data_IF_253374260906
#
_entry.id   IF_253374260906
#
_cell.length_a   1.000
_cell.length_b   1.000
_cell.length_c   1.000
_cell.angle_alpha   90.00
_cell.angle_beta   90.00
_cell.angle_gamma   90.00
#
_symmetry.space_group_name_H-M   'P 1'
#
loop_
_entity.id
_entity.type
_entity.pdbx_description
1 polymer ?
#
# COMPACT_ATOMS: atom_id res chain seq x y z
N UNK A 1 40.42 -29.92 -4.74
CA UNK A 1 40.33 -30.69 -3.75
C UNK A 1 39.41 -30.63 -3.23
N UNK A 2 38.43 -31.08 -2.15
CA UNK A 2 38.03 -30.43 -1.20
C UNK A 2 38.95 -30.95 0.30
N UNK A 3 39.23 -30.26 0.90
CA UNK A 3 38.73 -30.27 2.52
C UNK A 3 38.67 -29.83 3.17
N UNK A 4 37.66 -29.92 4.69
CA UNK A 4 37.19 -29.12 5.91
C UNK A 4 37.45 -29.93 6.89
N UNK A 5 37.97 -28.90 7.81
CA UNK A 5 38.42 -29.35 9.09
C UNK A 5 37.42 -28.01 9.97
N UNK A 6 36.49 -29.06 11.04
CA UNK A 6 35.53 -28.52 11.68
C UNK A 6 36.37 -28.29 13.10
N UNK A 7 36.75 -27.40 13.95
CA UNK A 7 37.08 -27.67 15.32
C UNK A 7 36.02 -26.55 16.12
N UNK A 8 35.62 -27.20 16.54
CA UNK A 8 34.44 -26.80 18.01
C UNK A 8 35.83 -26.87 19.32
N UNK A 9 35.13 -25.58 19.88
CA UNK A 9 35.77 -25.67 21.33
C UNK A 9 34.45 -24.88 22.44
N UNK A 10 34.89 -25.28 23.08
CA UNK A 10 33.71 -25.59 24.47
C UNK A 10 33.77 -24.29 25.62
N UNK A 11 32.39 -24.23 25.93
CA UNK A 11 32.23 -23.32 27.16
C UNK A 11 32.97 -23.38 28.63
N UNK A 12 32.75 -22.24 29.58
CA UNK A 12 33.42 -22.64 31.02
C UNK A 12 32.95 -21.63 31.39
N UNK A 13 31.63 -21.25 32.23
CA UNK A 13 30.91 -19.90 33.02
C UNK A 13 30.85 -20.36 34.66
N UNK A 14 31.08 -19.08 35.13
CA UNK A 14 30.61 -19.15 36.58
C UNK A 14 31.59 -19.38 37.83
N UNK A 15 32.09 -18.64 38.63
CA UNK A 15 32.81 -18.99 39.83
C UNK A 15 32.19 -18.32 41.13
N UNK A 16 32.34 -18.09 42.30
CA UNK A 16 31.93 -17.19 43.47
C UNK A 16 30.46 -17.12 43.60
N UNK A 17 29.92 -17.52 44.42
CA UNK A 17 28.59 -17.59 45.51
C UNK A 17 28.86 -17.05 46.75
N UNK A 18 28.54 -16.57 47.82
CA UNK A 18 28.63 -16.81 49.16
C UNK A 18 27.05 -17.31 49.76
N UNK A 19 27.59 -17.77 51.55
CA UNK A 19 26.77 -18.45 51.81
C UNK A 19 26.07 -17.25 53.41
N UNK A 20 25.08 -17.27 53.62
CA UNK A 20 24.24 -18.17 54.25
C UNK A 20 23.04 -17.61 55.19
N UNK A 21 21.98 -18.08 55.63
CA UNK A 21 21.68 -19.96 56.14
C UNK A 21 20.11 -19.71 56.74
N UNK A 22 20.03 -20.75 57.32
CA UNK A 22 19.18 -21.74 58.14
C UNK A 22 18.47 -21.14 59.17
N UNK A 23 16.87 -21.24 59.43
CA UNK A 23 15.66 -22.51 59.14
C UNK A 23 15.04 -21.90 59.69
N UNK A 24 13.55 -22.39 59.02
CA UNK A 24 12.21 -22.71 59.74
C UNK A 24 11.74 -23.44 58.67
N UNK A 25 10.66 -24.90 58.91
CA UNK A 25 9.98 -25.44 58.13
C UNK A 25 8.23 -26.08 58.58
N UNK A 26 7.62 -25.55 57.19
CA UNK A 26 6.81 -26.71 56.86
C UNK A 26 6.14 -26.97 55.39
N UNK A 27 5.89 -28.48 55.33
CA UNK A 27 5.87 -28.49 53.93
C UNK A 27 4.60 -28.22 53.25
N UNK A 28 4.81 -27.50 51.91
CA UNK A 28 3.25 -27.86 51.04
C UNK A 28 3.65 -27.63 49.77
N UNK A 29 3.01 -28.64 48.90
CA UNK A 29 3.51 -28.31 47.80
C UNK A 29 2.59 -27.92 46.83
N UNK A 30 3.31 -27.54 45.33
CA UNK A 30 2.13 -26.86 44.46
C UNK A 30 0.60 -26.13 44.47
N UNK A 31 0.22 -25.65 43.10
CA UNK A 31 1.30 -25.00 42.00
C UNK A 31 0.10 -24.27 41.53
N UNK A 32 0.14 -22.34 40.97
CA UNK A 32 -0.50 -22.15 40.22
C UNK A 32 -0.39 -20.45 40.87
N UNK A 33 0.67 -19.75 40.14
CA UNK A 33 0.47 -18.59 40.16
C UNK A 33 1.00 -17.53 38.33
N UNK A 34 0.56 -17.97 37.73
CA UNK A 34 0.29 -17.65 35.96
C UNK A 34 0.56 -16.12 36.33
N UNK A 35 1.58 -15.35 36.83
CA UNK A 35 1.65 -13.92 36.36
C UNK A 35 2.02 -13.86 35.05
N UNK A 36 1.05 -13.44 33.67
CA UNK A 36 1.42 -13.20 32.60
C UNK A 36 0.18 -12.55 32.14
N UNK A 37 1.97 -11.28 31.93
CA UNK A 37 1.01 -9.48 31.12
C UNK A 37 0.39 -9.84 29.53
N UNK A 38 -0.44 -10.56 29.62
CA UNK A 38 -1.26 -10.89 28.15
C UNK A 38 -1.13 -9.05 27.42
N UNK A 39 -0.41 -8.77 26.65
CA UNK A 39 -0.30 -7.49 26.13
C UNK A 39 -1.86 -8.21 25.37
N UNK A 40 -2.61 -6.57 25.27
CA UNK A 40 -3.92 -6.62 24.70
C UNK A 40 -3.97 -6.54 23.40
N UNK A 41 -3.86 -7.96 22.64
CA UNK A 41 -4.09 -7.05 21.23
C UNK A 41 -5.39 -6.96 20.71
N UNK A 42 -5.50 -5.70 19.82
CA UNK A 42 -6.83 -5.52 19.89
C UNK A 42 -7.01 -6.28 18.33
N UNK A 43 -7.37 -7.23 18.41
CA UNK A 43 -7.81 -7.51 17.38
C UNK A 43 -9.21 -6.56 16.68
N UNK A 44 -8.83 -5.97 15.97
CA UNK A 44 -10.08 -4.85 15.47
C UNK A 44 -10.36 -6.11 14.04
N UNK A 45 -11.44 -6.71 14.68
CA UNK A 45 -12.34 -7.63 13.88
C UNK A 45 -12.93 -6.38 12.27
N UNK A 46 -12.40 -6.89 11.22
CA UNK A 46 -12.51 -6.20 10.06
C UNK A 46 -14.53 -6.55 9.82
N UNK A 47 -15.21 -5.25 9.83
CA UNK A 47 -16.33 -5.62 10.16
C UNK A 47 -17.01 -6.69 8.27
N UNK A 48 -17.57 -7.56 8.34
CA UNK A 48 -17.66 -8.00 7.36
C UNK A 48 -17.93 -7.34 6.64
N UNK A 49 -17.90 -7.02 5.18
CA UNK A 49 -17.82 -6.27 4.25
C UNK A 49 -19.21 -6.74 3.21
N UNK A 50 -20.45 -6.37 3.16
CA UNK A 50 -21.50 -7.07 2.72
C UNK A 50 -21.18 -8.25 1.55
N UNK A 51 -22.34 -9.37 1.68
CA UNK A 51 -22.21 -10.25 0.47
C UNK A 51 -22.93 -9.80 -0.49
N UNK A 52 -23.21 -8.67 -0.64
CA UNK A 52 -23.93 -8.05 -1.81
C UNK A 52 -23.43 -6.57 -1.35
N UNK A 53 -23.05 -5.76 -2.35
CA UNK A 53 -22.56 -4.53 -1.95
C UNK A 53 -22.69 -3.55 -3.90
N UNK A 54 -21.93 -2.06 -3.36
CA UNK A 54 -22.04 -1.03 -3.60
C UNK A 54 -20.63 -0.71 -3.31
N UNK A 55 -19.29 -0.73 -4.50
CA UNK A 55 -18.53 0.82 -4.54
C UNK A 55 -18.20 1.79 -4.92
N UNK A 56 -17.36 2.88 -4.81
CA UNK A 56 -17.47 3.46 -5.70
C UNK A 56 -15.77 3.63 -5.82
N UNK A 57 -15.62 3.99 -7.02
CA UNK A 57 -13.86 3.92 -7.02
C UNK A 57 -13.60 4.59 -8.17
N UNK A 58 -12.15 4.83 -8.69
CA UNK A 58 -11.54 5.51 -9.86
C UNK A 58 -11.15 4.18 -10.12
N UNK A 59 -11.28 4.10 -11.82
CA UNK A 59 -10.16 3.16 -12.24
C UNK A 59 -9.00 3.46 -12.62
N UNK A 60 -8.29 3.06 -12.43
CA UNK A 60 -6.60 3.20 -12.29
C UNK A 60 -5.88 1.89 -13.43
N UNK A 61 -6.32 1.20 -13.52
CA UNK A 61 -6.01 -0.40 -14.43
C UNK A 61 -7.44 -0.85 -15.27
N UNK A 62 -7.32 -1.10 -16.68
CA UNK A 62 -8.37 -1.58 -17.30
C UNK A 62 -7.61 -2.22 -18.20
N UNK A 63 -8.34 -3.38 -18.76
CA UNK A 63 -7.95 -4.75 -19.48
C UNK A 63 -9.22 -5.93 -20.06
N UNK A 64 -9.18 -5.84 -20.98
CA UNK A 64 -10.82 -6.87 -21.73
C UNK A 64 -11.51 -8.18 -20.15
N UNK A 65 -10.23 -8.43 -19.21
CA UNK A 65 -10.24 -9.50 -18.17
C UNK A 65 -10.89 -9.01 -16.81
N UNK A 66 -9.79 -7.90 -16.35
CA UNK A 66 -10.15 -6.98 -15.51
C UNK A 66 -10.01 -6.11 -15.23
N UNK A 67 -10.67 -4.77 -14.37
CA UNK A 67 -10.21 -3.77 -14.14
C UNK A 67 -9.89 -4.30 -12.80
N UNK A 68 -8.85 -2.57 -12.17
CA UNK A 68 -8.51 -1.86 -11.04
C UNK A 68 -8.67 -0.88 -10.45
N UNK A 69 -9.20 -0.60 -9.28
CA UNK A 69 -9.88 0.82 -8.63
C UNK A 69 -9.37 1.10 -7.55
N UNK A 70 -9.20 2.37 -7.50
CA UNK A 70 -8.84 2.69 -6.29
C UNK A 70 -10.10 3.36 -5.22
N UNK A 71 -10.49 2.61 -4.31
CA UNK A 71 -12.23 2.79 -3.79
C UNK A 71 -11.68 4.18 -2.92
N UNK A 72 -13.48 4.58 -3.02
CA UNK A 72 -13.25 5.59 -1.90
C UNK A 72 -13.17 5.31 -0.44
N UNK A 73 -12.38 4.34 -0.25
CA UNK A 73 -11.66 4.51 1.13
C UNK A 73 -10.67 4.47 0.71
N UNK A 74 -9.61 4.38 -0.27
CA UNK A 74 -8.45 4.34 0.01
C UNK A 74 -7.85 3.23 -0.29
N UNK A 75 -8.23 1.73 -0.95
CA UNK A 75 -7.91 0.40 -1.04
C UNK A 75 -7.79 0.18 -2.46
N UNK A 76 -6.34 -0.28 -2.86
CA UNK A 76 -6.74 -0.93 -3.97
C UNK A 76 -7.79 -2.15 -4.19
N UNK A 77 -8.91 -2.52 -5.16
CA UNK A 77 -9.36 -3.67 -5.42
C UNK A 77 -9.22 -3.55 -7.00
N UNK A 78 -9.39 -4.95 -7.47
CA UNK A 78 -9.48 -5.78 -8.81
C UNK A 78 -10.17 -6.41 -8.98
N UNK A 79 -10.59 -6.60 -10.22
CA UNK A 79 -12.01 -7.15 -10.36
C UNK A 79 -11.45 -7.91 -11.49
N UNK A 80 -12.23 -9.18 -11.93
CA UNK A 80 -12.41 -10.27 -12.81
C UNK A 80 -13.54 -9.51 -13.65
N UNK A 81 -13.31 -9.71 -14.92
CA UNK A 81 -14.03 -9.11 -15.61
C UNK A 81 -14.60 -10.21 -16.76
N UNK A 82 -16.49 -10.14 -17.26
CA UNK A 82 -17.02 -11.56 -17.75
C UNK A 82 -18.09 -10.62 -18.45
N UNK A 83 -18.45 -11.25 -19.68
CA UNK A 83 -19.47 -10.69 -20.49
C UNK A 83 -20.73 -10.61 -20.12
N UNK A 84 -21.33 -10.59 -18.91
CA UNK A 84 -22.71 -10.84 -18.58
C UNK A 84 -22.88 -9.52 -17.59
N UNK A 85 -21.40 -8.67 -17.86
CA UNK A 85 -21.63 -6.96 -16.92
C UNK A 85 -22.37 -5.88 -17.48
N UNK A 86 -23.54 -5.44 -16.64
CA UNK A 86 -24.23 -4.48 -17.14
C UNK A 86 -23.33 -3.09 -17.40
N UNK A 87 -22.57 -2.60 -18.52
CA UNK A 87 -21.88 -1.18 -18.08
C UNK A 87 -22.46 -0.16 -19.04
N UNK A 88 -24.16 -0.54 -19.33
CA UNK A 88 -24.99 0.89 -20.29
C UNK A 88 -24.93 2.23 -19.23
N UNK A 89 -24.60 1.87 -18.12
CA UNK A 89 -24.43 3.14 -17.59
C UNK A 89 -23.30 3.75 -17.34
N UNK A 90 -22.11 3.33 -17.79
CA UNK A 90 -21.11 3.66 -17.95
C UNK A 90 -20.74 4.63 -19.11
N UNK A 91 -20.63 5.58 -19.09
CA UNK A 91 -20.66 6.21 -20.17
C UNK A 91 -19.42 6.59 -21.58
N UNK A 92 -18.63 7.00 -20.74
CA UNK A 92 -16.64 6.12 -21.17
C UNK A 92 -16.47 4.94 -20.99
N UNK A 93 -17.76 4.08 -20.65
CA UNK A 93 -17.01 2.38 -20.66
C UNK A 93 -15.95 2.22 -19.34
N UNK A 94 -15.38 1.06 -19.38
CA UNK A 94 -14.44 0.91 -18.21
C UNK A 94 -13.01 1.69 -18.99
N UNK A 95 -12.31 2.73 -18.36
CA UNK A 95 -11.48 3.54 -18.64
C UNK A 95 -10.89 4.04 -17.50
N UNK A 96 -9.59 3.70 -17.85
CA UNK A 96 -8.16 4.56 -16.55
C UNK A 96 -9.29 6.10 -16.30
N UNK A 97 -8.62 7.08 -15.06
CA UNK A 97 -9.11 7.39 -14.46
C UNK A 97 -10.60 8.20 -14.29
N UNK A 98 -11.68 7.24 -14.86
CA UNK A 98 -13.48 7.29 -14.74
C UNK A 98 -13.46 7.14 -13.39
N UNK A 99 -14.60 7.96 -12.78
CA UNK A 99 -15.23 7.32 -11.45
C UNK A 99 -16.27 6.47 -11.92
N UNK A 100 -16.43 5.65 -10.95
CA UNK A 100 -17.81 4.32 -11.19
C UNK A 100 -18.10 4.01 -9.96
N UNK A 101 -19.22 3.78 -9.77
CA UNK A 101 -20.18 2.84 -9.13
C UNK A 101 -20.49 1.19 -9.42
N UNK A 102 -20.05 1.05 -8.87
CA UNK A 102 -19.70 -0.99 -9.02
C UNK A 102 -20.85 -1.91 -7.71
N UNK A 103 -21.61 -2.44 -8.90
CA UNK A 103 -22.54 -3.23 -7.78
C UNK A 103 -21.94 -4.79 -7.83
N UNK A 104 -21.96 -5.58 -6.67
CA UNK A 104 -21.21 -6.62 -6.68
C UNK A 104 -21.53 -7.51 -5.89
N UNK A 105 -21.69 -9.18 -6.75
CA UNK A 105 -22.02 -10.10 -5.44
C UNK A 105 -20.87 -10.79 -4.65
N UNK A 106 -20.99 -11.18 -3.51
CA UNK A 106 -19.34 -11.97 -3.05
C UNK A 106 -19.10 -11.06 -2.25
N UNK A 107 -18.08 -11.85 -1.16
CA UNK A 107 -17.36 -11.00 0.10
C UNK A 107 -15.83 -10.81 -0.44
N UNK A 108 -15.31 -9.93 0.28
CA UNK A 108 -14.07 -9.62 0.02
C UNK A 108 -13.25 -10.16 1.27
N UNK A 109 -12.16 -11.55 0.92
CA UNK A 109 -11.45 -11.88 1.85
C UNK A 109 -10.13 -11.17 1.44
N UNK A 110 -9.96 -10.11 2.37
CA UNK A 110 -8.79 -9.09 2.24
C UNK A 110 -8.86 -8.31 0.88
N UNK A 111 -7.81 -7.85 0.20
CA UNK A 111 -7.83 -7.48 -1.17
C UNK A 111 -8.25 -8.95 -2.25
N UNK A 112 -8.64 -9.68 -2.01
CA UNK A 112 -8.50 -10.51 -3.13
C UNK A 112 -10.46 -10.61 -3.52
N UNK A 113 -10.56 -10.75 -4.66
CA UNK A 113 -12.01 -10.71 -5.20
C UNK A 113 -12.06 -11.71 -6.05
N UNK A 114 -11.38 -12.59 -5.27
CA UNK A 114 -12.00 -13.81 -6.20
C UNK A 114 -12.96 -14.62 -6.15
N UNK A 115 -13.93 -14.08 -5.25
CA UNK A 115 -15.47 -14.95 -5.18
C UNK A 115 -16.42 -13.51 -5.73
N UNK A 116 -15.92 -12.31 -5.52
CA UNK A 116 -16.42 -11.08 -6.18
C UNK A 116 -17.09 -11.15 -7.75
N UNK A 117 -18.29 -11.11 -7.71
CA UNK A 117 -18.66 -10.84 -9.22
C UNK A 117 -19.18 -9.66 -9.00
N UNK A 118 -19.26 -8.64 -10.51
CA UNK A 118 -19.67 -7.70 -10.75
C UNK A 118 -20.99 -8.10 -11.06
N UNK A 119 -22.42 -7.10 -11.15
CA UNK A 119 -23.34 -7.32 -11.52
C UNK A 119 -23.19 -5.83 -12.69
N UNK A 120 -23.21 -4.77 -12.18
CA UNK A 120 -23.55 -3.56 -12.85
C UNK A 120 -22.17 -2.49 -12.72
N UNK A 121 -21.63 -1.83 -13.90
CA UNK A 121 -20.94 -0.53 -13.57
C UNK A 121 -21.51 0.61 -14.42
N UNK A 122 -21.75 1.67 -13.44
CA UNK A 122 -21.93 2.88 -13.88
C UNK A 122 -20.90 4.07 -13.63
N UNK A 123 -21.30 5.24 -14.44
CA UNK A 123 -20.93 6.32 -13.75
C UNK A 123 -20.78 6.64 -12.15
N UNK A 124 -19.88 7.18 -11.69
CA UNK A 124 -20.21 7.70 -10.15
C UNK A 124 -21.04 8.83 -9.82
N UNK A 125 -22.00 9.03 -9.14
CA UNK A 125 -22.93 9.96 -8.43
C UNK A 125 -21.68 10.75 -7.49
N UNK A 126 -20.32 9.89 -7.34
CA UNK A 126 -19.79 10.74 -6.25
C UNK A 126 -18.73 11.60 -7.69
N UNK A 127 -18.04 12.92 -7.79
CA UNK A 127 -17.23 13.10 -8.20
C UNK A 127 -15.90 13.67 -7.62
N UNK A 128 -14.78 13.06 -8.07
CA UNK A 128 -13.85 13.16 -7.85
C UNK A 128 -13.11 15.07 -7.72
N UNK A 129 -12.57 15.51 -6.98
CA UNK A 129 -11.73 16.85 -7.02
C UNK A 129 -10.75 16.98 -8.01
N UNK A 130 -10.02 15.96 -8.45
CA UNK A 130 -9.07 15.52 -9.70
C UNK A 130 -9.69 15.50 -11.02
N UNK A 131 -9.58 16.08 -12.22
CA UNK A 131 -10.11 15.40 -13.68
C UNK A 131 -8.92 14.33 -13.95
N UNK A 132 -9.88 13.77 -15.09
CA UNK A 132 -9.49 12.46 -15.57
C UNK A 132 -8.19 11.90 -15.81
N UNK A 133 -7.65 12.83 -16.81
CA UNK A 133 -5.79 12.73 -17.18
C UNK A 133 -5.22 12.31 -15.48
N UNK A 134 -5.01 13.51 -14.95
CA UNK A 134 -4.11 13.85 -13.31
C UNK A 134 -4.88 12.06 -12.34
N UNK A 135 -6.26 11.91 -12.45
CA UNK A 135 -6.74 10.65 -11.68
C UNK A 135 -6.16 8.91 -12.56
N UNK A 136 -5.52 8.70 -13.95
CA UNK A 136 -5.24 8.19 -14.36
C UNK A 136 -3.82 7.67 -13.85
N UNK A 137 -3.05 9.11 -14.41
CA UNK A 137 -1.49 9.29 -13.51
C UNK A 137 -1.30 9.12 -12.16
N UNK A 138 -2.56 9.44 -11.66
CA UNK A 138 -2.24 9.03 -9.98
C UNK A 138 -2.69 7.40 -9.76
N UNK A 139 -3.08 7.04 -10.64
CA UNK A 139 -3.38 5.58 -10.76
C UNK A 139 -2.43 4.63 -11.04
N UNK A 140 -1.75 4.97 -12.34
CA UNK A 140 -0.71 4.20 -12.29
C UNK A 140 0.91 5.04 -11.44
N UNK A 141 0.72 5.41 -10.69
CA UNK A 141 1.73 5.73 -9.99
C UNK A 141 1.29 4.62 -8.10
N UNK A 142 -0.04 4.68 -8.01
CA UNK A 142 -0.37 3.78 -6.83
C UNK A 142 0.37 2.60 -6.98
N UNK A 143 -0.34 1.92 -8.37
CA UNK A 143 -0.18 0.64 -8.76
C UNK A 143 1.78 0.09 -9.00
N UNK A 144 2.73 1.17 -9.73
CA UNK A 144 3.64 1.19 -9.36
C UNK A 144 4.68 1.25 -8.07
N UNK A 145 4.08 2.01 -7.00
CA UNK A 145 4.28 1.99 -5.44
C UNK A 145 4.15 0.40 -4.92
N UNK A 146 2.84 0.30 -5.52
CA UNK A 146 2.33 -1.62 -4.60
C UNK A 146 3.31 -2.36 -5.12
N UNK A 147 3.36 -2.15 -6.36
CA UNK A 147 4.20 -3.49 -7.10
C UNK A 147 5.69 -3.01 -6.84
N UNK A 148 6.12 -1.84 -6.54
CA UNK A 148 7.35 -1.42 -6.31
C UNK A 148 8.03 -1.71 -7.63
N UNK A 149 7.75 -1.31 -8.74
CA UNK A 149 8.21 -1.18 -10.16
C UNK A 149 9.54 0.33 -9.99
N UNK A 150 10.67 -0.18 -9.76
CA UNK A 150 11.19 1.08 -9.95
C UNK A 150 11.63 1.74 -11.44
N UNK A 151 11.99 0.63 -12.06
CA UNK A 151 11.88 0.73 -13.51
C UNK A 151 10.51 1.66 -13.90
N UNK A 152 9.37 1.33 -13.91
CA UNK A 152 8.07 2.50 -14.19
C UNK A 152 8.14 3.49 -13.54
N UNK A 153 8.41 3.43 -12.29
CA UNK A 153 8.41 4.76 -11.80
C UNK A 153 9.45 5.83 -11.84
N UNK A 154 10.71 5.50 -12.05
CA UNK A 154 12.04 6.48 -12.70
C UNK A 154 10.89 7.13 -14.42
N UNK A 155 9.95 6.62 -14.85
CA UNK A 155 9.36 7.31 -15.99
C UNK A 155 8.23 7.80 -15.82
N UNK A 156 8.12 7.46 -14.53
CA UNK A 156 6.75 8.34 -14.00
C UNK A 156 7.37 9.69 -13.43
N UNK A 157 8.36 10.30 -13.79
CA UNK A 157 9.04 11.20 -13.06
C UNK A 157 9.78 12.37 -14.11
N UNK A 158 9.17 13.26 -13.98
CA UNK A 158 10.03 14.44 -14.52
C UNK A 158 11.04 15.20 -14.02
N UNK A 159 12.43 15.18 -14.77
CA UNK A 159 13.47 15.75 -14.38
C UNK A 159 14.44 16.86 -14.51
N UNK A 160 15.36 17.31 -13.97
CA UNK A 160 15.46 17.07 -12.21
C UNK A 160 14.62 16.87 -11.28
N UNK A 161 14.41 15.48 -10.55
CA UNK A 161 13.56 15.12 -9.49
C UNK A 161 13.86 15.32 -8.73
N UNK A 162 12.99 16.18 -7.76
CA UNK A 162 13.13 16.38 -5.99
C UNK A 162 12.92 14.75 -5.35
N UNK A 163 14.01 14.76 -4.37
CA UNK A 163 13.60 13.27 -3.67
C UNK A 163 14.35 13.75 -2.35
N UNK A 164 13.90 14.12 -1.39
CA UNK A 164 13.82 14.40 -0.11
C UNK A 164 13.61 13.28 1.27
N UNK A 165 14.50 12.75 1.93
CA UNK A 165 14.76 11.79 2.56
C UNK A 165 15.20 12.71 3.88
N UNK A 166 14.26 13.74 4.27
CA UNK A 166 15.15 14.77 5.13
C UNK A 166 16.87 15.25 5.06
N UNK A 167 16.80 15.50 3.82
CA UNK A 167 17.35 16.09 2.84
C UNK A 167 17.79 16.10 1.41
N UNK A 168 17.58 17.13 0.75
CA UNK A 168 16.79 17.14 -0.61
C UNK A 168 18.44 16.86 -0.99
N UNK A 169 17.84 16.14 -2.16
CA UNK A 169 19.03 15.89 -3.31
C UNK A 169 18.05 15.30 -4.50
N UNK A 170 18.78 16.35 -6.12
CA UNK A 170 18.13 16.13 -6.66
C UNK A 170 18.91 14.68 -7.58
N UNK A 171 17.62 14.22 -8.40
CA UNK A 171 17.95 12.96 -9.02
C UNK A 171 17.96 13.77 -10.62
N UNK A 172 19.22 13.44 -11.27
CA UNK A 172 19.44 14.00 -12.84
C UNK A 172 18.74 13.20 -13.65
N UNK A 173 18.51 11.88 -13.98
CA UNK A 173 17.63 11.34 -15.47
C UNK A 173 17.09 9.86 -14.19
N UNK A 174 16.51 9.36 -15.23
CA UNK A 174 16.20 7.92 -14.75
C UNK A 174 16.90 6.92 -14.66
N UNK A 175 18.28 6.74 -15.03
CA UNK A 175 19.29 5.88 -14.85
C UNK A 175 19.95 6.70 -13.16
N UNK A 176 19.75 7.92 -12.65
CA UNK A 176 20.26 8.12 -11.59
C UNK A 176 19.34 7.25 -10.41
N UNK A 177 17.71 7.35 -11.10
CA UNK A 177 16.76 7.01 -10.57
C UNK A 177 16.96 5.73 -9.97
N UNK A 178 16.88 4.42 -10.96
CA UNK A 178 17.06 3.35 -11.49
C UNK A 178 18.31 3.00 -10.17
N UNK A 179 19.39 3.52 -10.42
CA UNK A 179 21.14 3.13 -9.54
C UNK A 179 20.47 3.84 -7.99
N UNK A 180 19.24 4.08 -7.29
CA UNK A 180 18.40 4.26 -6.02
C UNK A 180 18.46 3.07 -5.38
N UNK A 181 19.09 2.81 -4.40
CA UNK A 181 18.79 1.35 -3.81
C UNK A 181 17.04 1.21 -3.25
N UNK A 182 16.39 0.01 -4.12
CA UNK A 182 15.05 0.10 -3.81
C UNK A 182 14.71 0.02 -2.64
N UNK A 183 14.98 0.14 -1.73
CA UNK A 183 14.40 0.11 -0.29
C UNK A 183 14.45 1.46 0.48
N UNK A 184 15.34 2.51 -0.15
CA UNK A 184 15.12 4.13 -0.14
C UNK A 184 14.09 4.29 -0.84
N UNK A 185 13.89 4.16 -1.89
CA UNK A 185 12.60 4.39 -3.03
C UNK A 185 11.41 4.12 -2.30
N UNK A 186 11.08 2.43 -2.05
CA UNK A 186 9.69 1.53 -1.46
C UNK A 186 10.12 1.75 -0.42
N UNK A 187 9.82 2.25 0.76
CA UNK A 187 10.06 2.18 2.49
C UNK A 187 8.38 1.83 2.51
N UNK A 188 8.33 1.15 3.93
CA UNK A 188 7.57 0.88 4.19
C UNK A 188 6.08 1.95 4.56
N UNK A 189 6.72 3.00 5.21
CA UNK A 189 6.08 4.48 5.10
C UNK A 189 5.15 4.90 3.53
N UNK A 190 6.12 5.03 2.43
CA UNK A 190 6.01 5.26 1.24
C UNK A 190 4.67 4.74 0.50
N UNK A 191 4.82 3.33 0.69
CA UNK A 191 3.90 2.06 0.39
C UNK A 191 2.50 2.49 0.97
N UNK A 192 2.54 2.39 2.32
CA UNK A 192 1.24 2.63 2.65
C UNK A 192 0.63 3.81 2.77
N UNK A 193 1.62 4.98 2.42
CA UNK A 193 1.03 6.26 2.54
C UNK A 193 0.13 6.34 0.71
N UNK A 194 0.93 6.14 0.05
CA UNK A 194 0.61 6.14 -1.16
C UNK A 194 -0.39 5.33 -1.88
N UNK A 195 -0.37 4.11 -1.59
CA UNK A 195 -1.40 3.08 -2.25
C UNK A 195 -2.48 3.18 -1.24
N UNK A 196 -2.51 3.92 0.30
CA UNK A 196 -3.98 4.24 1.06
C UNK A 196 -4.49 5.79 0.23
N UNK A 197 -4.00 6.02 -1.14
CA UNK A 197 -4.98 7.63 -0.97
C UNK A 197 -6.09 7.30 -1.72
N UNK A 198 -6.66 8.63 -1.26
CA UNK A 198 -8.28 8.53 -2.04
C UNK A 198 -8.59 9.09 -2.51
N UNK A 199 -8.68 8.91 -4.05
CA UNK A 199 -8.47 10.14 -5.31
C UNK A 199 -9.83 10.64 -5.42
N UNK A 200 -10.89 10.36 -4.55
CA UNK A 200 -12.32 11.03 -4.79
C UNK A 200 -12.30 12.72 -4.05
N UNK A 201 -11.16 12.70 -2.74
CA UNK A 201 -11.09 13.76 -1.97
C UNK A 201 -9.21 14.42 -2.10
N UNK A 202 -8.58 13.51 -3.02
CA UNK A 202 -7.36 13.93 -3.11
C UNK A 202 -7.59 15.27 -3.84
N UNK A 203 -6.88 16.75 -3.41
CA UNK A 203 -7.42 18.39 -4.26
C UNK A 203 -6.05 18.32 -5.04
N UNK A 204 -6.32 19.00 -5.94
CA UNK A 204 -5.71 19.70 -6.93
C UNK A 204 -5.10 20.96 -5.89
N UNK A 205 -3.23 21.23 -6.10
CA UNK A 205 -2.81 22.75 -6.19
C UNK A 205 -2.83 23.08 -7.84
N UNK A 206 -2.59 24.48 -7.78
CA UNK A 206 -2.51 25.26 -9.16
C UNK A 206 -1.88 24.45 -10.28
N UNK A 207 -1.30 23.83 -10.29
CA UNK A 207 -0.31 23.07 -11.19
C UNK A 207 -0.41 21.47 -10.87
N UNK A 208 -1.15 20.87 -9.85
CA UNK A 208 -0.73 19.39 -9.23
C UNK A 208 -1.57 19.04 -8.26
N UNK A 209 -0.91 17.69 -7.65
CA UNK A 209 -1.77 17.00 -6.98
C UNK A 209 -0.58 16.08 -5.93
N UNK A 210 -1.35 16.10 -4.86
CA UNK A 210 -0.50 14.76 -3.80
C UNK A 210 -0.85 13.80 -3.47
N UNK A 211 0.32 12.83 -4.06
CA UNK A 211 -0.23 11.11 -3.18
C UNK A 211 0.30 11.08 -1.89
N UNK A 212 -0.45 10.01 -0.81
CA UNK A 212 -0.39 9.84 0.22
C UNK A 212 -1.21 10.58 1.47
N UNK A 213 -1.47 9.68 2.55
CA UNK A 213 -2.49 9.83 3.51
C UNK A 213 -1.33 10.89 4.60
N UNK A 214 -0.08 11.07 4.73
CA UNK A 214 0.17 12.20 5.30
C UNK A 214 2.00 11.86 4.70
N UNK A 215 2.83 12.64 5.63
CA UNK A 215 4.35 12.05 4.40
C UNK A 215 4.93 10.99 5.45
N UNK A 216 5.26 9.88 5.03
CA UNK A 216 6.05 10.12 3.36
C UNK A 216 4.49 10.34 2.24
N UNK A 217 5.05 11.27 1.43
CA UNK A 217 3.92 11.63 0.07
C UNK A 217 4.92 11.54 -1.18
N UNK A 218 4.15 12.06 -2.19
CA UNK A 218 4.87 11.78 -3.33
C UNK A 218 3.73 13.59 -4.13
N UNK A 219 4.42 14.19 -4.87
CA UNK A 219 4.22 15.47 -5.25
C UNK A 219 4.40 15.39 -6.96
N UNK A 220 3.28 15.51 -7.68
CA UNK A 220 2.79 15.33 -9.07
C UNK A 220 2.03 16.80 -9.56
N UNK A 221 3.18 17.16 -10.81
CA UNK A 221 2.51 18.29 -11.55
C UNK A 221 2.36 18.16 -12.68
N UNK A 222 1.15 19.17 -13.58
CA UNK A 222 1.42 18.79 -14.81
C UNK A 222 2.24 19.55 -15.64
N UNK A 223 2.51 18.49 -16.42
CA UNK A 223 4.07 19.03 -17.65
C UNK A 223 3.56 19.24 -18.86
N UNK A 224 4.26 19.61 -19.71
CA UNK A 224 4.04 19.87 -21.06
C UNK A 224 4.01 18.01 -21.58
N UNK A 225 4.51 17.20 -21.01
CA UNK A 225 4.22 15.26 -20.71
C UNK A 225 2.64 15.20 -20.12
N UNK A 226 1.94 15.87 -19.99
CA UNK A 226 0.92 15.39 -19.01
C UNK A 226 1.51 15.39 -17.19
N UNK A 227 1.05 14.89 -16.38
CA UNK A 227 1.19 14.79 -15.22
C UNK A 227 2.23 13.36 -14.81
N UNK A 228 3.30 14.21 -13.96
CA UNK A 228 4.49 13.25 -13.71
C UNK A 228 4.99 14.12 -12.47
N UNK A 229 5.66 12.46 -11.66
CA UNK A 229 6.50 13.16 -10.14
C UNK A 229 7.07 14.00 -10.68
N UNK A 230 7.31 15.13 -9.96
CA UNK A 230 8.39 16.37 -9.60
C UNK A 230 8.76 16.21 -8.29
N UNK A 231 8.59 15.41 -7.13
CA UNK A 231 9.04 15.37 -5.65
C UNK A 231 8.23 13.99 -5.24
N UNK A 232 9.54 13.60 -4.15
CA UNK A 232 9.20 12.86 -3.02
C UNK A 232 9.54 13.86 -2.17
N UNK A 233 8.78 13.68 -0.95
CA UNK A 233 9.08 14.34 0.52
C UNK A 233 8.58 12.83 1.59
N UNK A 234 9.90 12.82 2.36
CA UNK A 234 9.78 11.35 3.15
C UNK A 234 9.68 12.32 4.80
N UNK A 235 9.41 13.17 5.18
CA UNK A 235 9.55 14.15 6.23
C UNK A 235 9.17 14.96 6.94
#
# INVERSE_FOLDING_TARGET
MIFVAIVASTVVVSACGKKSDTASGSESKEQSRTDSASSGAISVEIPPMSSNGVMYGIIIDASEKSMILQSDMGTTVKFGLNKDIDITGAKEGIATGAAVRVEYEGEFNGNSSKKVKIKKITDSEKLPNLDKSALAAAGAIILTIESKDQSTLARLCEYPLVFDTGKERRIGSVQDFISIKKSEVFTKRLVNSVSRTNLFVTNAYSDGFLLGLSEPNIVVNSTKNGYLITGFHYK
#
